data_IF_818106505487
#
_entry.id   IF_818106505487
#
_cell.length_a   1.000
_cell.length_b   1.000
_cell.length_c   1.000
_cell.angle_alpha   90.00
_cell.angle_beta   90.00
_cell.angle_gamma   90.00
#
_symmetry.space_group_name_H-M   'P 1'
#
loop_
_entity.id
_entity.type
_entity.pdbx_description
1 polymer ?
#
# COMPACT_ATOMS: atom_id res chain seq x y z
N UNK A 1 3.26 8.28 -12.81
CA UNK A 1 2.26 9.04 -11.51
C UNK A 1 3.14 10.34 -11.86
N UNK A 2 2.29 11.30 -11.18
CA UNK A 2 3.21 13.09 -11.28
C UNK A 2 3.14 13.39 -10.02
N UNK A 3 2.11 13.12 -8.94
CA UNK A 3 2.88 13.66 -7.63
C UNK A 3 3.10 12.89 -6.67
N UNK A 4 3.24 13.34 -5.72
CA UNK A 4 3.42 12.64 -4.66
C UNK A 4 3.43 13.31 -2.93
N UNK A 5 3.01 12.44 -2.08
CA UNK A 5 3.06 13.49 -0.68
C UNK A 5 4.40 12.37 0.33
N UNK A 6 5.22 13.77 0.72
CA UNK A 6 6.13 12.96 1.71
C UNK A 6 5.62 13.58 3.13
N UNK A 7 6.28 12.86 4.32
CA UNK A 7 5.76 13.14 5.46
C UNK A 7 6.87 13.59 6.45
N UNK A 8 7.02 14.31 6.72
CA UNK A 8 8.36 15.11 7.44
C UNK A 8 7.91 15.04 9.13
N UNK A 9 6.64 14.91 9.46
CA UNK A 9 6.64 15.56 10.68
C UNK A 9 6.47 14.23 11.96
N UNK A 10 5.88 13.67 11.35
CA UNK A 10 5.44 11.82 12.57
C UNK A 10 6.63 10.89 11.92
N UNK A 11 7.11 9.88 12.75
CA UNK A 11 7.82 8.69 12.35
C UNK A 11 6.49 8.03 11.82
N UNK A 12 5.18 8.19 12.40
CA UNK A 12 4.23 7.31 11.35
C UNK A 12 2.95 8.63 11.29
N UNK A 13 2.49 8.21 10.12
CA UNK A 13 0.93 8.71 9.37
C UNK A 13 0.14 8.15 8.92
N UNK A 14 -0.96 8.54 9.14
CA UNK A 14 -1.98 7.53 8.62
C UNK A 14 -3.01 8.03 7.84
N UNK A 15 -3.60 7.66 6.92
CA UNK A 15 -5.01 7.90 6.17
C UNK A 15 -5.89 6.95 6.87
N UNK A 16 -6.99 7.99 7.34
CA UNK A 16 -8.36 7.37 7.99
C UNK A 16 -9.43 7.21 7.13
N UNK A 17 -9.47 5.75 6.48
CA UNK A 17 -10.70 5.26 5.51
C UNK A 17 -12.18 4.95 6.06
N UNK A 18 -13.10 6.11 6.06
CA UNK A 18 -14.07 5.39 6.16
C UNK A 18 -15.06 3.78 5.53
N UNK A 19 -15.28 2.58 6.15
CA UNK A 19 -15.77 1.23 4.98
C UNK A 19 -16.86 1.00 6.26
N UNK A 20 -17.51 0.01 5.73
CA UNK A 20 -17.82 -0.89 6.64
C UNK A 20 -17.40 -2.18 7.07
N UNK A 21 -17.98 -2.82 8.60
CA UNK A 21 -17.49 -3.55 9.85
C UNK A 21 -17.98 -4.54 8.96
N UNK A 22 -16.91 -5.85 8.57
CA UNK A 22 -16.94 -6.94 7.66
C UNK A 22 -16.86 -6.92 6.43
N UNK A 23 -16.52 -5.88 6.09
CA UNK A 23 -16.32 -5.46 4.48
C UNK A 23 -15.02 -6.14 4.47
N UNK A 24 -15.12 -6.57 2.85
CA UNK A 24 -13.30 -7.35 2.30
C UNK A 24 -13.08 -6.10 1.22
N UNK A 25 -11.81 -5.77 1.86
CA UNK A 25 -11.81 -4.50 1.00
C UNK A 25 -9.60 -4.96 0.13
N UNK A 26 -9.77 -4.46 -1.53
CA UNK A 26 -8.71 -4.78 -2.38
C UNK A 26 -8.02 -2.94 -1.50
N UNK A 27 -6.49 -3.03 -1.11
CA UNK A 27 -6.23 -2.20 -0.57
C UNK A 27 -4.48 -1.93 -1.65
N UNK A 28 -4.54 -0.85 -2.55
CA UNK A 28 -3.01 -0.68 -3.29
C UNK A 28 -2.65 0.42 -3.00
N UNK A 29 -1.39 0.60 -2.48
CA UNK A 29 -0.51 1.37 -2.00
C UNK A 29 0.33 1.97 -3.28
N UNK A 30 0.86 2.63 -3.97
CA UNK A 30 2.34 3.15 -5.11
C UNK A 30 2.97 4.15 -4.23
N UNK A 31 4.04 3.99 -5.02
CA UNK A 31 5.36 4.89 -4.42
C UNK A 31 5.96 4.85 -5.67
N UNK A 32 6.28 6.31 -6.50
CA UNK A 32 7.40 6.62 -7.22
C UNK A 32 8.28 7.21 -6.61
N UNK A 33 9.38 7.33 -6.83
CA UNK A 33 10.52 7.99 -5.97
C UNK A 33 10.48 9.20 -7.32
N UNK A 34 10.82 8.16 -7.98
CA UNK A 34 11.35 9.68 -9.34
C UNK A 34 12.40 11.02 -8.82
N UNK A 35 13.62 10.62 -8.17
CA UNK A 35 14.16 11.09 -7.47
C UNK A 35 13.89 13.08 -7.24
N UNK A 36 12.53 13.06 -6.67
CA UNK A 36 11.80 14.30 -6.52
C UNK A 36 12.07 15.55 -5.95
N UNK A 37 13.27 14.93 -4.99
CA UNK A 37 14.20 15.63 -3.43
C UNK A 37 15.66 15.98 -4.51
N UNK A 38 15.79 15.62 -5.85
CA UNK A 38 17.11 15.88 -6.22
C UNK A 38 18.19 15.32 -5.46
N UNK A 39 18.22 14.45 -4.46
CA UNK A 39 19.22 13.76 -3.41
C UNK A 39 19.37 12.22 -3.92
N UNK A 40 18.88 11.30 -4.92
CA UNK A 40 19.43 10.46 -5.31
C UNK A 40 19.55 9.69 -4.06
N UNK A 41 18.91 9.64 -3.05
CA UNK A 41 18.52 8.75 -1.77
C UNK A 41 17.23 8.46 -1.74
N UNK A 42 16.67 7.45 -2.34
CA UNK A 42 15.44 6.68 -2.00
C UNK A 42 15.69 5.96 -0.95
N UNK A 43 14.41 6.70 -0.25
CA UNK A 43 13.80 6.33 1.06
C UNK A 43 13.61 4.88 1.53
N UNK A 44 13.66 4.40 2.42
CA UNK A 44 13.09 2.85 2.84
C UNK A 44 12.26 2.88 4.33
N UNK A 45 11.06 2.78 4.62
CA UNK A 45 10.10 2.45 5.62
C UNK A 45 9.25 1.71 5.22
N UNK A 46 8.34 1.44 6.15
CA UNK A 46 7.58 0.70 6.86
C UNK A 46 5.92 0.99 6.20
N UNK A 47 4.85 0.21 5.49
CA UNK A 47 3.77 0.44 5.31
C UNK A 47 3.08 -0.60 6.23
N UNK A 48 1.83 -0.20 6.35
CA UNK A 48 0.62 -0.69 7.84
C UNK A 48 -0.40 -0.47 7.89
N UNK A 49 -1.13 -1.54 7.91
CA UNK A 49 -2.74 -1.50 7.84
C UNK A 49 -3.44 -1.70 8.95
N UNK A 50 -4.11 -0.77 9.76
CA UNK A 50 -5.21 -1.33 10.79
C UNK A 50 -3.83 -1.38 12.00
N UNK A 51 -2.97 -1.03 12.46
CA UNK A 51 -1.35 -1.05 13.33
C UNK A 51 -0.87 -2.57 12.54
N UNK A 52 -1.38 -3.53 11.46
CA UNK A 52 -0.59 -4.86 11.73
C UNK A 52 0.70 -4.25 10.49
N UNK A 53 1.12 -5.01 10.32
CA UNK A 53 3.14 -4.98 9.60
C UNK A 53 2.48 -5.10 7.75
N UNK A 54 2.32 -4.52 7.33
CA UNK A 54 2.26 -4.92 5.46
C UNK A 54 3.47 -5.27 4.89
N UNK A 55 4.05 -4.38 4.71
CA UNK A 55 5.66 -4.29 3.71
C UNK A 55 6.52 -3.40 3.97
N UNK A 56 7.81 -3.50 4.14
CA UNK A 56 9.11 -2.03 3.89
C UNK A 56 9.01 -2.23 2.49
N UNK A 57 9.07 -0.71 2.13
CA UNK A 57 8.66 0.04 0.76
C UNK A 57 10.08 0.59 0.54
N UNK A 58 11.06 -0.23 -0.01
CA UNK A 58 11.87 0.02 -0.60
C UNK A 58 12.29 0.32 -2.20
N UNK A 59 12.61 1.60 -2.54
CA UNK A 59 12.58 2.21 -3.37
C UNK A 59 14.32 2.36 -4.19
N UNK A 60 14.85 2.00 -3.31
CA UNK A 60 16.44 1.97 -4.36
C UNK A 60 17.03 1.19 -5.51
N UNK A 61 16.45 -0.02 -5.45
CA UNK A 61 16.45 -0.78 -6.54
C UNK A 61 15.07 -0.10 -7.71
N UNK A 62 14.40 0.53 -7.78
CA UNK A 62 13.68 1.05 -8.63
C UNK A 62 13.12 2.57 -8.44
N UNK A 63 14.41 3.63 -8.27
CA UNK A 63 14.18 4.89 -8.20
C UNK A 63 13.13 5.05 -9.29
N UNK A 64 13.30 5.15 -10.68
CA UNK A 64 12.43 5.40 -11.91
C UNK A 64 11.27 4.50 -12.22
N UNK A 65 10.98 2.94 -11.01
CA UNK A 65 9.79 2.59 -11.74
C UNK A 65 8.53 2.87 -10.69
N UNK A 66 6.84 1.87 -10.73
CA UNK A 66 6.34 2.40 -9.46
C UNK A 66 5.95 1.10 -9.23
N UNK A 67 6.60 1.35 -7.56
CA UNK A 67 6.50 0.19 -7.03
C UNK A 67 4.61 0.85 -5.95
N UNK A 68 4.38 -1.08 -6.21
CA UNK A 68 3.05 -1.29 -5.74
C UNK A 68 2.89 -2.10 -4.60
N UNK A 69 2.39 -2.15 -3.55
CA UNK A 69 1.60 -3.62 -2.44
C UNK A 69 0.11 -3.35 -2.53
N UNK A 70 -0.13 -4.14 -2.88
CA UNK A 70 -1.86 -5.03 -2.87
C UNK A 70 -1.88 -5.80 -1.35
N UNK A 71 -2.49 -5.32 -1.07
CA UNK A 71 -3.46 -6.35 0.21
C UNK A 71 -4.59 -6.45 0.32
N UNK A 72 -5.45 -7.50 0.33
CA UNK A 72 -6.94 -8.33 0.47
C UNK A 72 -7.07 -8.58 2.02
N UNK A 73 -8.17 -7.67 2.90
CA UNK A 73 -8.20 -8.01 4.26
C UNK A 73 -9.76 -7.71 4.72
N UNK A 74 -10.76 -8.41 5.60
CA UNK A 74 -11.62 -8.39 6.24
C UNK A 74 -11.54 -7.36 7.32
N UNK A 75 -12.39 -5.53 7.18
CA UNK A 75 -12.22 -4.47 8.05
C UNK A 75 -12.57 -5.24 9.46
N UNK A 76 -12.42 -4.88 10.77
CA UNK A 76 -12.66 -4.86 12.00
C UNK A 76 -13.80 -4.43 12.11
N UNK A 77 -13.51 -3.06 12.27
CA UNK A 77 -14.13 -1.87 12.51
C UNK A 77 -15.06 -0.80 11.54
N UNK A 78 -15.57 0.14 11.67
CA UNK A 78 -15.98 0.85 10.37
C UNK A 78 -15.45 2.30 9.99
N UNK A 79 -13.75 1.56 10.60
CA UNK A 79 -12.62 2.30 9.65
C UNK A 79 -11.54 1.58 9.18
N UNK A 80 -10.60 2.10 7.96
CA UNK A 80 -9.49 1.37 8.24
C UNK A 80 -8.35 2.48 8.06
N UNK A 81 -7.23 2.11 8.41
CA UNK A 81 -6.39 2.90 8.81
C UNK A 81 -4.80 2.10 7.63
N UNK A 82 -4.72 2.97 6.61
CA UNK A 82 -3.57 3.00 6.34
C UNK A 82 -2.45 3.90 6.44
N UNK A 83 -1.20 3.52 6.49
CA UNK A 83 -0.09 4.41 7.62
C UNK A 83 1.44 4.14 7.29
N UNK A 84 2.19 5.01 6.52
CA UNK A 84 3.54 4.69 6.57
C UNK A 84 4.49 4.95 7.77
N UNK A 85 5.38 4.53 8.12
CA UNK A 85 6.32 4.49 9.28
C UNK A 85 7.71 4.88 9.19
N UNK A 86 8.30 5.74 9.54
CA UNK A 86 10.03 5.85 9.11
C UNK A 86 10.34 5.28 10.05
N UNK A 87 10.92 4.23 9.34
CA UNK A 87 12.17 3.08 10.23
C UNK A 87 13.70 3.89 10.62
N UNK A 88 14.45 5.00 10.10
CA UNK A 88 15.47 5.68 10.24
C UNK A 88 15.34 6.51 10.20
N UNK A 89 16.64 7.60 10.79
CA UNK A 89 16.34 8.57 10.60
C UNK A 89 16.55 9.61 8.88
N UNK A 90 15.83 10.47 8.66
CA UNK A 90 16.40 11.29 7.66
C UNK A 90 15.37 10.33 5.97
N UNK A 91 15.37 8.98 6.27
CA UNK A 91 14.49 8.57 5.60
C UNK A 91 12.74 8.44 5.67
N UNK A 92 12.30 9.69 4.91
CA UNK A 92 11.28 10.29 5.01
C UNK A 92 10.37 9.15 4.03
N UNK A 93 9.03 8.48 4.89
CA UNK A 93 7.98 7.92 4.24
C UNK A 93 7.02 9.20 3.16
N UNK A 94 7.02 8.36 1.85
CA UNK A 94 5.98 9.04 0.84
C UNK A 94 4.53 8.49 0.50
N UNK A 95 3.66 8.66 -0.22
CA UNK A 95 3.26 7.92 -1.21
C UNK A 95 2.49 8.79 -2.49
N UNK A 96 2.46 8.01 -3.35
CA UNK A 96 2.25 8.67 -4.92
C UNK A 96 0.90 8.22 -5.17
N UNK A 97 0.11 6.97 -4.99
CA UNK A 97 -1.48 7.13 -4.53
C UNK A 97 -1.41 6.09 -3.35
N UNK A 98 -3.13 6.16 -3.38
CA UNK A 98 -3.48 5.21 -2.56
C UNK A 98 -5.35 4.64 -3.13
N UNK A 99 -4.88 3.15 -3.71
CA UNK A 99 -6.50 3.23 -4.14
C UNK A 99 -7.20 2.14 -3.17
N UNK A 100 -8.77 2.13 -3.07
CA UNK A 100 -9.13 1.56 -1.93
C UNK A 100 -10.51 0.99 -2.72
N UNK A 101 -10.60 -0.66 -2.37
CA UNK A 101 -11.63 -1.08 -3.72
C UNK A 101 -12.64 -2.30 -2.53
N UNK A 102 -13.58 -1.89 -2.38
CA UNK A 102 -14.66 -2.59 -1.79
C UNK A 102 -14.89 -4.00 -2.83
N UNK A 103 -14.50 -5.30 -2.23
CA UNK A 103 -14.93 -6.58 -2.95
C UNK A 103 -15.80 -7.15 -2.99
N UNK A 104 -16.57 -8.34 -3.93
CA UNK A 104 -17.43 -9.14 -3.23
C UNK A 104 -17.37 -9.73 -2.03
N UNK A 105 -18.06 -10.04 -1.31
CA UNK A 105 -18.33 -10.54 0.19
C UNK A 105 -17.49 -12.74 -0.36
N UNK A 106 -17.84 -12.91 -1.61
CA UNK A 106 -18.00 -14.10 -2.16
C UNK A 106 -16.28 -14.25 -2.56
N UNK A 107 -16.32 -13.04 -2.96
CA UNK A 107 -14.47 -13.01 -3.66
C UNK A 107 -13.42 -13.13 -2.80
N UNK A 108 -12.91 -14.78 -2.63
CA UNK A 108 -11.73 -14.97 -1.56
C UNK A 108 -12.36 -15.68 -0.24
N UNK A 109 -13.71 -15.99 -0.45
CA UNK A 109 -14.48 -16.47 0.81
C UNK A 109 -14.03 -17.55 1.44
N UNK A 110 -13.45 -18.41 0.84
CA UNK A 110 -12.08 -19.44 1.25
C UNK A 110 -11.20 -18.93 2.38
N UNK A 111 -10.84 -17.84 2.46
CA UNK A 111 -9.76 -17.54 3.31
C UNK A 111 -10.74 -16.68 5.09
N UNK A 112 -10.33 -17.29 5.29
CA UNK A 112 -10.55 -17.01 6.92
C UNK A 112 -10.91 -15.51 7.05
N UNK A 113 -11.85 -14.43 7.90
CA UNK A 113 -11.65 -13.03 7.79
C UNK A 113 -10.31 -12.87 8.89
N UNK A 114 -9.52 -13.49 9.92
CA UNK A 114 -8.67 -13.02 10.07
C UNK A 114 -7.29 -12.96 9.35
N UNK A 115 -7.15 -13.60 8.41
CA UNK A 115 -5.95 -13.32 7.74
C UNK A 115 -6.05 -12.59 6.44
N UNK A 116 -4.89 -11.63 6.23
CA UNK A 116 -4.74 -10.80 5.01
C UNK A 116 -3.85 -11.66 3.96
N UNK A 117 -4.37 -11.49 2.48
CA UNK A 117 -3.65 -11.65 1.48
C UNK A 117 -2.96 -11.14 0.49
N UNK A 118 -1.60 -10.65 0.78
CA UNK A 118 -0.87 -10.04 0.56
C UNK A 118 -0.19 -10.41 -1.35
N UNK A 119 -0.34 -9.61 -2.29
CA UNK A 119 -0.28 -9.76 -3.26
C UNK A 119 1.29 -10.25 -4.01
N UNK A 120 1.51 -11.09 -4.09
CA UNK A 120 2.79 -12.50 -4.85
C UNK A 120 2.88 -11.44 -6.33
N UNK A 121 1.61 -12.41 -6.53
CA UNK A 121 1.93 -11.99 -8.87
C UNK A 121 0.54 -12.34 -8.71
N UNK A 122 -0.07 -11.14 -10.10
CA UNK A 122 -1.07 -11.47 -10.95
C UNK A 122 -0.17 -11.81 -12.42
N UNK A 123 -1.26 -12.94 -12.82
CA UNK A 123 -0.61 -13.01 -14.25
C UNK A 123 -2.08 -13.00 -14.99
N UNK A 124 -2.41 -12.99 -16.15
CA UNK A 124 -3.29 -13.47 -17.00
C UNK A 124 -2.38 -14.09 -18.00
N UNK A 125 -3.10 -15.66 -18.45
CA UNK A 125 -2.43 -16.49 -18.75
C UNK A 125 -2.99 -16.39 -20.32
N UNK A 126 -2.37 -16.47 -21.57
CA UNK A 126 -2.80 -16.07 -22.55
C UNK A 126 -3.01 -14.93 -23.55
N UNK A 127 -3.46 -13.98 -22.27
CA UNK A 127 -4.11 -12.64 -22.53
C UNK A 127 -2.52 -11.81 -23.37
N UNK A 128 -3.12 -11.21 -24.31
CA UNK A 128 -2.22 -10.16 -25.12
C UNK A 128 -2.49 -8.61 -24.59
N UNK A 129 -3.28 -8.71 -23.79
CA UNK A 129 -3.30 -7.50 -22.86
C UNK A 129 -3.04 -7.30 -21.41
N UNK A 130 -2.84 -6.61 -20.49
CA UNK A 130 -3.14 -6.50 -19.50
C UNK A 130 -4.84 -6.08 -18.69
N UNK A 131 -4.80 -7.24 -17.91
CA UNK A 131 -6.69 -7.08 -17.17
C UNK A 131 -6.35 -6.39 -16.04
N UNK A 132 -6.87 -4.89 -16.00
CA UNK A 132 -6.53 -4.24 -14.76
C UNK A 132 -7.83 -4.28 -13.73
#
# INVERSE_FOLDING_TARGET
>A
MSSLRVFSNRKKNCYSIPVDKGERILVRASFYYGNYDGKSSPPVFDLQFDGNYWATVNTSGSSFDVISHEVIYVVKGDTTSICVAQTQPDQLPFISALELRSLASTMYSHVTPNYAMHMIRRAAFGATQTIR
#
